data_IF_264826588501
#
_entry.id   IF_264826588501
#
_cell.length_a   1.000
_cell.length_b   1.000
_cell.length_c   1.000
_cell.angle_alpha   90.00
_cell.angle_beta   90.00
_cell.angle_gamma   90.00
#
_symmetry.space_group_name_H-M   'P 1'
#
loop_
_entity.id
_entity.type
_entity.pdbx_description
1 polymer ?
#
# COMPACT_ATOMS: atom_id res chain seq x y z
N UNK A 1 19.32 -29.17 23.77
CA UNK A 1 19.08 -28.89 21.99
C UNK A 1 17.68 -28.38 22.27
N UNK A 2 17.16 -26.80 21.99
CA UNK A 2 15.88 -26.13 22.35
C UNK A 2 16.00 -25.20 20.94
N UNK A 3 14.94 -25.30 20.60
CA UNK A 3 14.55 -24.53 19.30
C UNK A 3 13.94 -23.27 19.81
N UNK A 4 15.03 -22.32 18.95
CA UNK A 4 14.55 -20.96 19.13
C UNK A 4 13.84 -20.60 17.94
N UNK A 5 11.73 -20.72 18.25
CA UNK A 5 11.46 -19.89 17.61
C UNK A 5 11.56 -18.53 17.07
N UNK A 6 12.47 -17.80 16.35
CA UNK A 6 11.90 -16.77 16.12
C UNK A 6 11.47 -16.69 14.92
N UNK A 7 9.93 -16.10 15.39
CA UNK A 7 9.60 -15.50 14.32
C UNK A 7 9.67 -13.97 14.00
N UNK A 8 10.82 -13.63 12.96
CA UNK A 8 10.89 -13.09 12.27
C UNK A 8 10.39 -12.97 11.02
N UNK A 9 8.85 -12.80 10.53
CA UNK A 9 8.65 -12.19 9.84
C UNK A 9 8.75 -10.58 9.14
N UNK A 10 10.18 -10.44 9.04
CA UNK A 10 10.75 -9.27 8.25
C UNK A 10 10.61 -9.74 6.65
N UNK A 11 9.27 -10.40 6.09
CA UNK A 11 9.41 -10.50 5.07
C UNK A 11 9.53 -9.38 4.21
N UNK A 12 11.28 -8.81 4.02
CA UNK A 12 11.63 -8.03 2.92
C UNK A 12 10.99 -8.74 1.68
N UNK A 13 10.14 -9.10 1.28
CA UNK A 13 9.53 -9.77 0.12
C UNK A 13 9.86 -8.14 -0.64
N UNK A 14 10.69 -8.24 -1.26
CA UNK A 14 11.14 -7.16 -2.89
C UNK A 14 9.22 -7.29 -3.38
N UNK A 15 8.68 -6.05 -3.64
CA UNK A 15 7.32 -6.13 -4.34
C UNK A 15 8.10 -6.17 -5.97
N UNK A 16 7.81 -7.16 -6.90
CA UNK A 16 8.44 -7.52 -7.95
C UNK A 16 7.07 -7.03 -9.07
N UNK A 17 5.83 -6.98 -9.10
CA UNK A 17 5.23 -6.91 -9.58
C UNK A 17 3.69 -6.04 -9.66
N UNK A 18 3.19 -5.38 -10.44
CA UNK A 18 2.04 -4.62 -10.14
C UNK A 18 0.92 -5.38 -9.01
N UNK A 19 0.73 -6.42 -9.83
CA UNK A 19 -0.42 -7.09 -8.64
C UNK A 19 0.08 -7.40 -7.31
N UNK A 20 1.57 -7.69 -7.60
CA UNK A 20 2.27 -7.47 -6.29
C UNK A 20 2.01 -6.11 -5.13
N UNK A 21 2.20 -5.06 -5.72
CA UNK A 21 1.96 -4.17 -5.25
C UNK A 21 0.58 -3.75 -4.79
N UNK A 22 -0.69 -4.19 -5.88
CA UNK A 22 -1.67 -3.74 -5.36
C UNK A 22 -2.04 -4.86 -4.04
N UNK A 23 -1.56 -6.05 -4.37
CA UNK A 23 -1.79 -7.13 -3.08
C UNK A 23 -1.38 -5.67 -1.52
N UNK A 24 -0.27 -5.51 -1.99
CA UNK A 24 0.39 -5.29 -0.48
C UNK A 24 -0.61 -3.64 0.04
N UNK A 25 -0.82 -2.94 -1.17
CA UNK A 25 -1.59 -1.80 -0.76
C UNK A 25 -3.19 -2.18 0.10
N UNK A 26 -3.68 -3.04 -0.41
CA UNK A 26 -4.79 -4.03 -0.48
C UNK A 26 -5.19 -4.18 1.25
N UNK A 27 -3.77 -4.74 1.73
CA UNK A 27 -3.28 -5.11 3.12
C UNK A 27 -3.08 -4.17 3.79
N UNK A 28 -2.31 -3.46 3.58
CA UNK A 28 -1.87 -2.27 4.21
C UNK A 28 -3.67 -1.20 4.94
N UNK A 29 -3.99 -0.73 3.54
CA UNK A 29 -5.36 -0.07 3.37
C UNK A 29 -6.13 -1.32 4.51
N UNK A 30 -6.34 -2.07 4.51
CA UNK A 30 -7.16 -3.30 5.57
C UNK A 30 -6.61 -2.73 6.68
N UNK A 31 -5.71 -3.14 7.06
CA UNK A 31 -5.20 -2.87 8.58
C UNK A 31 -5.12 -1.21 9.01
N UNK A 32 -5.19 -0.61 7.98
CA UNK A 32 -5.44 1.17 8.64
C UNK A 32 -6.57 1.22 8.75
N UNK A 33 -7.81 1.04 8.23
CA UNK A 33 -9.34 1.26 7.94
C UNK A 33 -9.90 0.37 9.51
N UNK A 34 -8.95 -0.88 9.61
CA UNK A 34 -9.03 -1.41 10.93
C UNK A 34 -8.99 -0.61 12.10
N UNK A 35 -8.08 -0.37 11.92
CA UNK A 35 -7.27 0.54 12.92
C UNK A 35 -8.42 2.13 13.57
N UNK A 36 -7.96 2.71 12.50
CA UNK A 36 -9.18 4.22 12.54
C UNK A 36 -10.17 4.10 12.87
N UNK A 37 -10.89 3.12 12.70
CA UNK A 37 -12.65 2.72 12.13
C UNK A 37 -12.89 3.72 11.39
N UNK A 38 -12.69 4.28 10.94
CA UNK A 38 -13.05 5.32 9.47
C UNK A 38 -12.72 4.23 8.14
N UNK A 39 -14.00 4.37 8.07
CA UNK A 39 -14.09 3.58 6.38
C UNK A 39 -13.62 3.68 5.30
N UNK A 40 -12.28 4.83 5.50
CA UNK A 40 -11.42 5.59 4.52
C UNK A 40 -10.11 5.64 5.05
N UNK A 41 -9.26 5.53 4.42
CA UNK A 41 -7.62 6.21 4.59
C UNK A 41 -7.57 7.60 3.57
N UNK A 42 -6.43 8.36 4.01
CA UNK A 42 -5.77 9.26 3.24
C UNK A 42 -4.92 8.84 2.10
N UNK A 43 -4.29 9.33 1.00
CA UNK A 43 -3.41 8.93 0.30
C UNK A 43 -2.16 9.06 0.56
N UNK A 44 -1.94 9.74 1.36
CA UNK A 44 -0.41 10.21 2.12
C UNK A 44 -0.44 9.13 2.84
N UNK A 45 -1.04 8.78 4.28
CA UNK A 45 -0.75 7.91 5.12
C UNK A 45 -0.45 6.50 4.66
N UNK A 46 -1.51 5.97 3.42
CA UNK A 46 -0.96 5.06 2.71
C UNK A 46 0.33 4.80 1.96
N UNK A 47 0.49 5.72 1.41
CA UNK A 47 1.92 6.44 0.73
C UNK A 47 3.19 6.23 2.09
N UNK A 48 3.09 6.78 3.20
CA UNK A 48 3.69 6.62 4.16
C UNK A 48 4.18 5.15 4.96
N UNK A 49 2.90 4.60 5.06
CA UNK A 49 2.91 3.47 5.77
C UNK A 49 3.41 2.33 4.44
N UNK A 50 3.59 2.42 3.30
CA UNK A 50 3.44 1.77 2.18
C UNK A 50 5.55 1.81 2.33
N UNK A 51 6.03 3.24 2.68
CA UNK A 51 7.35 3.61 2.57
C UNK A 51 8.04 2.96 4.08
N UNK A 52 7.15 2.98 5.05
CA UNK A 52 7.84 2.10 6.07
C UNK A 52 8.30 0.76 6.26
N UNK A 53 7.07 -0.02 5.77
CA UNK A 53 7.32 -1.38 5.41
C UNK A 53 7.98 -1.84 4.49
N UNK A 54 8.32 -1.41 3.23
CA UNK A 54 8.81 -1.79 2.30
C UNK A 54 10.68 -0.67 1.81
N UNK A 55 10.68 0.16 2.69
CA UNK A 55 11.95 1.57 2.93
C UNK A 55 11.67 1.72 1.10
N UNK A 56 10.88 2.06 -0.10
CA UNK A 56 10.57 2.67 -1.01
C UNK A 56 9.71 3.08 -1.21
N UNK A 57 9.69 4.73 -1.69
CA UNK A 57 8.77 5.74 -1.92
C UNK A 57 8.01 4.85 -3.18
N UNK A 58 6.86 4.78 -2.86
CA UNK A 58 5.39 4.56 -3.85
C UNK A 58 5.89 4.80 -5.74
N UNK A 59 5.93 5.92 -5.87
CA UNK A 59 6.34 6.52 -7.14
C UNK A 59 7.95 5.89 -7.73
N UNK A 60 8.85 5.70 -6.63
CA UNK A 60 9.74 4.70 -7.26
C UNK A 60 9.55 3.06 -7.55
N UNK A 61 8.50 2.42 -6.64
CA UNK A 61 8.52 1.06 -6.72
C UNK A 61 7.41 1.18 -8.08
N UNK A 62 6.93 2.24 -8.64
CA UNK A 62 5.67 2.41 -9.75
C UNK A 62 6.41 2.74 -11.13
N UNK A 63 8.05 3.22 -10.76
CA UNK A 63 8.77 3.08 -11.85
C UNK A 63 9.56 2.13 -12.23
N UNK A 64 10.04 1.54 -11.41
CA UNK A 64 10.92 0.11 -11.25
C UNK A 64 9.95 -0.93 -11.62
N UNK A 65 8.88 -0.61 -11.39
CA UNK A 65 8.20 -1.80 -11.87
C UNK A 65 7.24 -1.80 -13.72
N UNK A 66 7.78 -0.67 -13.97
CA UNK A 66 7.61 -0.10 -15.62
C UNK A 66 6.22 -0.05 -15.09
N UNK A 67 5.16 1.27 -14.34
CA UNK A 67 4.26 1.22 -14.62
C UNK A 67 4.29 2.83 -15.37
N UNK A 68 3.45 3.18 -16.11
CA UNK A 68 3.68 4.40 -16.71
C UNK A 68 2.18 5.11 -15.82
N UNK A 69 2.82 6.01 -14.82
CA UNK A 69 2.05 6.78 -14.25
C UNK A 69 2.33 7.35 -12.80
N UNK A 70 2.03 7.69 -12.27
CA UNK A 70 2.08 8.01 -10.65
C UNK A 70 0.69 7.38 -9.47
N UNK A 71 1.38 7.40 -8.28
CA UNK A 71 0.55 6.88 -7.33
C UNK A 71 -0.96 6.85 -7.67
N UNK A 72 -1.59 8.54 -7.80
CA UNK A 72 -3.31 8.57 -7.88
C UNK A 72 -3.76 7.61 -9.09
N UNK A 73 -3.03 7.69 -10.18
CA UNK A 73 -3.30 7.22 -11.49
C UNK A 73 -3.16 5.74 -11.09
N UNK A 74 -2.42 5.05 -10.42
CA UNK A 74 -2.01 3.89 -9.81
C UNK A 74 -3.69 3.54 -8.88
N UNK A 75 -3.62 4.30 -8.29
CA UNK A 75 -5.04 4.06 -7.67
C UNK A 75 -6.13 3.80 -7.95
N UNK A 76 -6.63 4.90 -9.08
CA UNK A 76 -7.75 4.88 -10.29
C UNK A 76 -7.64 3.53 -11.37
N UNK A 77 -6.22 2.75 -11.18
CA UNK A 77 -6.29 1.95 -12.35
C UNK A 77 -6.81 0.52 -11.43
N UNK A 78 -6.23 0.83 -9.73
CA UNK A 78 -6.35 -0.51 -9.15
C UNK A 78 -7.90 -0.94 -9.06
N UNK A 79 -8.22 -2.27 -9.16
CA UNK A 79 -9.73 -2.74 -9.15
C UNK A 79 -9.99 -2.92 -7.54
N UNK A 80 -9.00 -2.82 -6.16
CA UNK A 80 -9.06 -3.30 -5.16
C UNK A 80 -9.39 -2.26 -4.26
N UNK A 81 -9.71 -0.81 -5.08
CA UNK A 81 -9.40 0.32 -4.03
C UNK A 81 -10.59 1.28 -4.90
N UNK A 82 -11.13 2.31 -4.08
CA UNK A 82 -11.69 3.28 -4.86
C UNK A 82 -11.23 4.47 -4.40
N UNK A 83 -10.75 5.86 -5.18
CA UNK A 83 -10.43 6.58 -4.83
C UNK A 83 -11.55 7.98 -4.91
N UNK A 84 -11.33 8.26 -3.90
CA UNK A 84 -12.64 9.56 -3.88
C UNK A 84 -11.86 11.17 -3.50
N UNK A 85 -11.80 11.89 -4.14
CA UNK A 85 -11.42 13.15 -4.17
C UNK A 85 -11.90 14.19 -3.74
N UNK A 86 -11.22 14.74 -2.62
CA UNK A 86 -12.15 15.80 -1.71
C UNK A 86 -11.32 16.75 -1.86
N UNK A 87 -11.19 18.37 -1.15
CA UNK A 87 -11.25 19.73 -1.36
C UNK A 87 -9.72 19.50 -1.30
N UNK A 88 -9.23 19.27 0.01
CA UNK A 88 -7.85 18.77 0.10
C UNK A 88 -7.06 17.68 0.28
N UNK A 89 -7.62 16.82 -0.12
CA UNK A 89 -7.17 15.37 0.30
C UNK A 89 -8.16 14.28 -0.83
N UNK A 90 -7.09 13.54 -1.02
CA UNK A 90 -7.58 11.74 -1.61
C UNK A 90 -8.28 10.62 -0.41
N UNK A 91 -9.09 10.40 -0.41
CA UNK A 91 -9.33 9.07 0.36
C UNK A 91 -9.67 7.96 -0.69
N UNK A 92 -9.17 6.76 -0.05
CA UNK A 92 -9.40 5.53 -0.07
C UNK A 92 -10.01 4.49 0.01
N UNK A 93 -11.09 4.01 0.10
CA UNK A 93 -11.45 2.79 0.40
C UNK A 93 -11.26 1.88 -0.48
N UNK A 94 -11.87 0.34 0.06
CA UNK A 94 -11.75 -1.11 -0.52
C UNK A 94 -13.23 -1.46 -1.07
N UNK A 95 -12.80 -1.58 -2.17
CA UNK A 95 -14.18 -2.58 -2.61
C UNK A 95 -14.25 -4.05 -2.55
#
# INVERSE_FOLDING_TARGET
>A
MSNNFLVQNKSSSSINSIDELEQALRVILKSLINQSQEGYVIQGILGGELHKRYGEGINKMLKRLQFDGNFTQFLEFSKSVKLDKTEKNYRITLI
#
